data_IF_160486864874
#
_entry.id   IF_160486864874
#
_cell.length_a   1.000
_cell.length_b   1.000
_cell.length_c   1.000
_cell.angle_alpha   90.00
_cell.angle_beta   90.00
_cell.angle_gamma   90.00
#
_symmetry.space_group_name_H-M   'P 1'
#
loop_
_entity.id
_entity.type
_entity.pdbx_description
1 polymer ?
#
# COMPACT_ATOMS: atom_id res chain seq x y z
N UNK A 1 -15.00 -24.52 -14.29
CA UNK A 1 -13.69 -23.81 -14.23
C UNK A 1 -14.10 -22.73 -13.13
N UNK A 2 -13.19 -22.52 -12.36
CA UNK A 2 -13.37 -21.19 -11.67
C UNK A 2 -13.16 -20.00 -12.42
N UNK A 3 -13.75 -19.05 -11.86
CA UNK A 3 -13.48 -17.83 -12.71
C UNK A 3 -13.02 -16.91 -12.03
N UNK A 4 -12.67 -15.54 -12.83
CA UNK A 4 -11.50 -14.33 -11.84
C UNK A 4 -12.17 -14.01 -10.83
N UNK A 5 -13.99 -13.71 -11.23
CA UNK A 5 -14.53 -13.44 -10.45
C UNK A 5 -15.07 -14.31 -8.80
N UNK A 6 -14.56 -15.76 -8.72
CA UNK A 6 -14.83 -16.55 -7.86
C UNK A 6 -13.54 -16.00 -7.11
N UNK A 7 -12.38 -15.85 -7.36
CA UNK A 7 -11.19 -15.80 -6.65
C UNK A 7 -11.29 -14.29 -5.85
N UNK A 8 -12.17 -13.54 -6.94
CA UNK A 8 -12.62 -12.36 -6.05
C UNK A 8 -13.18 -11.91 -4.43
N UNK A 9 -14.31 -12.76 -5.29
CA UNK A 9 -15.15 -13.74 -3.67
C UNK A 9 -14.87 -13.96 -2.55
N UNK A 10 -13.86 -14.86 -3.14
CA UNK A 10 -13.30 -15.73 -1.84
C UNK A 10 -11.99 -14.80 -1.32
N UNK A 11 -11.59 -13.73 -2.01
CA UNK A 11 -10.09 -12.76 -1.49
C UNK A 11 -11.19 -11.75 -0.28
N UNK A 12 -12.55 -11.45 -0.78
CA UNK A 12 -13.16 -10.69 -0.15
C UNK A 12 -13.79 -11.24 1.24
N UNK A 13 -14.20 -12.67 1.55
CA UNK A 13 -15.14 -13.42 2.58
C UNK A 13 -14.30 -14.35 3.06
N UNK A 14 -13.34 -14.99 2.57
CA UNK A 14 -12.29 -15.75 3.49
C UNK A 14 -12.13 -15.38 4.55
N UNK A 15 -11.77 -15.97 6.47
CA UNK A 15 -11.12 -15.34 6.76
C UNK A 15 -9.83 -16.09 7.13
N UNK A 16 -9.62 -17.37 6.12
CA UNK A 16 -8.56 -18.20 6.43
C UNK A 16 -7.51 -17.59 5.85
N UNK A 17 -6.12 -17.45 6.74
CA UNK A 17 -5.31 -16.55 6.20
C UNK A 17 -4.12 -17.52 5.43
N UNK A 18 -4.28 -18.67 5.44
CA UNK A 18 -4.08 -19.41 4.06
C UNK A 18 -4.15 -19.60 2.74
N UNK A 19 -5.95 -19.30 2.21
CA UNK A 19 -5.87 -18.82 1.26
C UNK A 19 -6.02 -17.58 1.06
N UNK A 20 -5.78 -16.43 1.74
CA UNK A 20 -5.86 -15.20 1.67
C UNK A 20 -3.99 -14.78 1.32
N UNK A 21 -2.98 -15.65 2.07
CA UNK A 21 -2.17 -15.76 1.47
C UNK A 21 -1.20 -16.26 0.04
N UNK A 22 -2.20 -17.10 -0.11
CA UNK A 22 -2.25 -18.00 -1.06
C UNK A 22 -2.98 -17.01 -3.05
N UNK A 23 -3.91 -16.54 -2.32
CA UNK A 23 -5.04 -15.11 -3.16
C UNK A 23 -3.92 -13.89 -3.43
N UNK A 24 -2.99 -13.60 -2.65
CA UNK A 24 -1.85 -12.96 -2.82
C UNK A 24 -1.02 -12.61 -3.93
N UNK A 25 -0.99 -13.84 -4.59
CA UNK A 25 0.11 -14.11 -5.75
C UNK A 25 -1.00 -14.15 -7.21
N UNK A 26 -2.54 -14.34 -6.68
CA UNK A 26 -3.26 -13.99 -7.80
C UNK A 26 -2.29 -12.98 -9.06
N UNK A 27 -2.69 -13.49 -10.08
CA UNK A 27 -2.45 -12.45 -10.93
C UNK A 27 -3.34 -11.32 -11.59
N UNK A 28 -4.61 -11.32 -11.19
CA UNK A 28 -5.42 -10.82 -11.16
C UNK A 28 -5.33 -9.16 -10.18
N UNK A 29 -5.69 -8.11 -10.38
CA UNK A 29 -5.32 -6.95 -9.57
C UNK A 29 -6.22 -6.49 -9.07
N UNK A 30 -7.66 -7.01 -9.29
CA UNK A 30 -8.53 -7.23 -8.03
C UNK A 30 -8.68 -7.81 -7.20
N UNK A 31 -8.57 -8.91 -7.13
CA UNK A 31 -8.11 -10.48 -5.95
C UNK A 31 -6.81 -9.80 -5.64
N UNK A 32 -6.01 -8.99 -6.08
CA UNK A 32 -5.12 -8.42 -5.35
C UNK A 32 -5.08 -7.39 -4.12
N UNK A 33 -6.40 -6.64 -4.83
CA UNK A 33 -6.55 -5.59 -3.91
C UNK A 33 -8.02 -5.96 -2.63
N UNK A 34 -8.59 -6.73 -3.63
CA UNK A 34 -9.91 -7.72 -2.17
C UNK A 34 -9.05 -8.52 -1.09
N UNK A 35 -7.74 -9.37 -1.46
CA UNK A 35 -7.05 -9.91 0.05
C UNK A 35 -6.11 -8.26 0.63
N UNK A 36 -6.32 -7.39 -0.03
CA UNK A 36 -5.08 -5.77 0.81
C UNK A 36 -6.28 -5.25 1.60
N UNK A 37 -7.51 -5.81 1.20
CA UNK A 37 -8.27 -4.88 1.72
C UNK A 37 -9.30 -5.79 3.10
N UNK A 38 -9.26 -6.98 3.14
CA UNK A 38 -9.59 -8.42 4.05
C UNK A 38 -8.66 -7.79 5.35
N UNK A 39 -10.03 -7.52 6.38
CA UNK A 39 -9.25 -7.54 7.39
C UNK A 39 -8.52 -8.75 7.97
N UNK A 40 -9.01 -9.96 7.85
CA UNK A 40 -8.11 -11.41 8.09
C UNK A 40 -6.56 -11.65 7.66
N UNK A 41 -6.56 -10.18 6.51
CA UNK A 41 -5.31 -10.69 5.80
C UNK A 41 -3.89 -10.78 6.66
N UNK A 42 -2.63 -11.29 6.98
CA UNK A 42 -1.82 -11.36 7.70
C UNK A 42 -1.18 -10.42 7.15
N UNK A 43 0.08 -10.02 8.01
CA UNK A 43 1.16 -9.40 7.57
C UNK A 43 2.50 -10.13 6.70
N UNK A 44 2.24 -11.12 6.52
CA UNK A 44 3.39 -12.06 5.68
C UNK A 44 2.37 -11.36 4.39
N UNK A 45 1.31 -12.25 3.79
CA UNK A 45 0.43 -11.98 2.75
C UNK A 45 0.59 -10.42 2.07
N UNK A 46 0.53 -9.61 3.10
CA UNK A 46 0.29 -7.85 2.64
C UNK A 46 2.18 -7.90 2.80
N UNK A 47 3.11 -8.04 2.92
CA UNK A 47 4.20 -8.05 3.10
C UNK A 47 4.69 -8.85 1.36
N UNK A 48 4.11 -9.93 1.13
CA UNK A 48 4.31 -10.14 -0.31
C UNK A 48 3.53 -9.02 -1.45
N UNK A 49 2.48 -8.41 -1.55
CA UNK A 49 1.73 -7.82 -1.96
C UNK A 49 2.18 -6.62 -2.44
N UNK A 50 2.85 -5.94 -1.43
CA UNK A 50 3.80 -4.63 -0.78
C UNK A 50 5.26 -5.50 -2.10
N UNK A 51 5.59 -6.30 -1.97
CA UNK A 51 7.09 -6.52 -2.38
C UNK A 51 6.80 -6.58 -4.33
N UNK A 52 5.76 -7.47 -4.55
CA UNK A 52 5.04 -7.42 -5.59
C UNK A 52 4.92 -6.13 -6.67
N UNK A 53 4.12 -5.06 -5.71
CA UNK A 53 3.72 -3.39 -6.28
C UNK A 53 5.17 -3.05 -6.33
N UNK A 54 6.03 -3.43 -5.71
CA UNK A 54 7.54 -2.84 -6.15
C UNK A 54 8.12 -3.25 -6.87
N UNK A 55 8.12 -4.24 -7.40
CA UNK A 55 9.62 -5.34 -8.49
C UNK A 55 8.64 -4.94 -9.51
N UNK A 56 7.00 -5.55 -9.55
CA UNK A 56 6.59 -5.42 -11.03
C UNK A 56 6.00 -4.04 -11.40
N UNK A 57 6.94 -3.82 -12.63
CA UNK A 57 6.03 -2.41 -13.23
C UNK A 57 4.58 -2.00 -13.59
N UNK A 58 3.74 -1.43 -13.20
CA UNK A 58 2.43 -1.59 -13.64
C UNK A 58 1.72 -2.17 -14.92
N UNK A 59 1.67 -3.83 -15.04
CA UNK A 59 0.97 -3.70 -16.57
C UNK A 59 -0.11 -3.71 -16.73
N UNK A 60 -0.70 -3.60 -15.65
CA UNK A 60 -2.28 -2.86 -15.24
C UNK A 60 -2.22 -1.47 -15.75
N UNK A 61 -1.55 -0.59 -16.11
CA UNK A 61 -1.40 0.87 -15.02
C UNK A 61 -0.91 1.50 -13.80
N UNK A 62 -1.10 2.70 -13.54
CA UNK A 62 -0.77 3.28 -12.26
C UNK A 62 -1.63 3.26 -11.68
N UNK A 63 -3.09 3.36 -12.03
CA UNK A 63 -3.95 3.57 -10.77
C UNK A 63 -4.32 2.44 -10.04
N UNK A 64 -4.01 1.36 -10.58
CA UNK A 64 -5.01 -0.25 -9.75
C UNK A 64 -3.48 -0.35 -8.63
N UNK A 65 -1.91 0.40 -9.12
CA UNK A 65 -1.02 -0.14 -7.91
C UNK A 65 -1.23 1.42 -7.14
N UNK A 66 -1.40 1.82 -7.17
CA UNK A 66 -1.95 2.95 -6.44
C UNK A 66 -2.94 2.61 -5.16
N UNK A 67 -4.33 2.15 -5.80
CA UNK A 67 -5.07 1.80 -5.50
C UNK A 67 -4.48 0.99 -3.92
N UNK A 68 -3.82 -0.07 -4.48
CA UNK A 68 -3.50 -1.66 -3.66
C UNK A 68 -2.44 -0.66 -2.92
N UNK A 69 -1.39 0.22 -2.94
CA UNK A 69 -0.66 0.80 -2.13
C UNK A 69 -1.32 1.32 -1.05
N UNK A 70 -2.50 2.36 -0.95
CA UNK A 70 -3.28 2.72 -0.62
C UNK A 70 -4.01 1.66 1.03
N UNK A 71 -4.71 0.44 0.16
CA UNK A 71 -4.76 -0.32 0.96
C UNK A 71 -4.02 -0.69 2.19
N UNK A 72 -2.75 -1.04 1.23
CA UNK A 72 -1.69 -1.51 2.19
C UNK A 72 -0.97 -1.20 3.22
N UNK A 73 -0.53 0.14 2.83
CA UNK A 73 -0.71 1.42 3.75
C UNK A 73 -1.29 1.77 4.81
N UNK A 74 -2.67 1.61 4.99
CA UNK A 74 -4.00 1.59 5.47
C UNK A 74 -3.87 0.56 6.55
N UNK A 75 -3.84 -0.91 6.13
CA UNK A 75 -4.10 -2.00 6.70
C UNK A 75 -3.47 -1.95 7.96
N UNK A 76 -4.76 -2.24 8.80
CA UNK A 76 -3.99 -2.58 10.58
C UNK A 76 -3.47 -3.56 10.67
N UNK A 77 -3.30 -4.84 10.36
CA UNK A 77 -2.44 -5.58 10.12
C UNK A 77 -0.84 -5.33 9.98
N UNK A 78 -0.66 -4.74 8.63
CA UNK A 78 0.56 -4.31 8.11
C UNK A 78 1.32 -3.71 9.25
N UNK A 79 2.45 -4.69 9.07
CA UNK A 79 3.46 -4.49 10.28
C UNK A 79 4.78 -3.66 9.50
N UNK A 80 5.61 -3.22 9.96
CA UNK A 80 6.66 -2.12 9.76
C UNK A 80 7.62 -2.73 8.63
N UNK A 81 8.14 -4.24 8.51
CA UNK A 81 8.57 -4.57 7.39
C UNK A 81 7.56 -4.27 6.48
N UNK A 82 6.43 -4.64 6.08
CA UNK A 82 5.43 -4.17 4.78
C UNK A 82 5.80 -2.87 4.62
N UNK A 83 5.06 -1.70 5.51
CA UNK A 83 4.60 -0.67 5.33
C UNK A 83 6.43 0.39 4.92
N UNK A 84 7.81 -0.54 5.40
CA UNK A 84 8.41 -0.10 4.41
C UNK A 84 8.73 -0.55 3.26
N UNK A 85 8.37 -1.30 2.69
CA UNK A 85 8.32 -2.02 1.59
C UNK A 85 7.03 -1.21 0.15
N UNK A 86 6.22 -0.62 1.34
CA UNK A 86 4.96 0.54 0.35
C UNK A 86 5.84 1.72 0.76
N UNK A 87 6.11 2.50 1.83
CA UNK A 87 7.25 3.59 1.41
C UNK A 87 8.12 3.55 0.15
N UNK A 88 9.09 2.28 -0.11
CA UNK A 88 9.86 2.42 -1.12
C UNK A 88 9.06 2.37 -2.58
N UNK A 89 8.06 1.61 -2.61
CA UNK A 89 7.24 1.50 -3.35
C UNK A 89 6.50 2.92 -4.30
N UNK A 90 5.97 3.44 -3.14
CA UNK A 90 5.60 5.07 -3.40
C UNK A 90 6.51 6.02 -3.77
N UNK A 91 8.12 5.59 -3.26
CA UNK A 91 8.82 6.39 -3.26
C UNK A 91 9.19 6.39 -4.77
N UNK A 92 9.69 5.57 -5.18
CA UNK A 92 9.49 5.04 -6.84
C UNK A 92 8.62 5.35 -7.96
N UNK A 93 7.30 5.30 -7.62
CA UNK A 93 6.04 5.96 -8.18
C UNK A 93 6.05 7.10 -8.32
N UNK A 94 6.61 8.19 -7.16
CA UNK A 94 6.36 9.66 -7.46
C UNK A 94 7.99 9.89 -8.26
N UNK A 95 9.06 9.35 -8.17
CA UNK A 95 10.05 9.79 -9.05
C UNK A 95 9.63 9.39 -10.30
N UNK A 96 9.04 8.15 -11.05
CA UNK A 96 7.95 8.27 -11.78
C UNK A 96 6.97 9.32 -12.33
N UNK A 97 7.20 10.44 -11.30
CA UNK A 97 5.84 11.08 -11.48
C UNK A 97 4.65 10.74 -11.35
N UNK A 98 4.20 9.59 -11.08
CA UNK A 98 2.87 9.47 -10.69
C UNK A 98 2.61 9.50 -9.18
N UNK A 99 1.24 9.56 -9.13
CA UNK A 99 0.57 10.21 -8.03
C UNK A 99 0.12 9.37 -6.86
N UNK A 100 0.73 8.47 -6.20
CA UNK A 100 0.53 7.93 -4.69
C UNK A 100 0.49 8.52 -3.85
N UNK A 101 -0.52 9.62 -3.79
CA UNK A 101 -0.49 10.69 -2.82
C UNK A 101 -1.48 10.13 -1.15
N UNK A 102 -2.52 9.10 -1.77
CA UNK A 102 -3.31 8.82 -1.01
C UNK A 102 -2.39 7.86 0.28
N UNK A 103 -1.79 6.47 -0.65
CA UNK A 103 -0.92 5.93 0.20
C UNK A 103 0.09 6.72 1.14
N UNK A 104 0.61 7.84 0.60
CA UNK A 104 1.70 8.71 1.66
C UNK A 104 1.09 9.39 2.48
N UNK A 105 -0.27 9.68 2.25
CA UNK A 105 -0.38 10.16 4.09
C UNK A 105 -0.72 9.34 4.44
N UNK A 106 -1.79 8.09 4.16
CA UNK A 106 -1.26 7.17 4.86
C UNK A 106 -0.67 6.26 5.67
N UNK A 107 0.67 6.15 5.27
CA UNK A 107 1.78 5.86 5.49
C UNK A 107 2.49 7.17 6.78
N UNK A 108 2.28 8.61 6.21
CA UNK A 108 2.22 9.75 7.39
C UNK A 108 1.72 9.21 8.70
N UNK A 109 0.52 9.05 8.79
CA UNK A 109 -0.10 8.11 9.91
C UNK A 109 0.56 7.22 10.68
N UNK A 110 0.81 6.54 9.84
CA UNK A 110 1.32 5.43 10.91
C UNK A 110 2.62 5.82 11.66
N UNK A 111 2.36 4.78 13.25
CA UNK A 111 3.23 4.92 13.91
C UNK A 111 4.75 4.19 13.56
N UNK A 112 4.45 3.06 13.19
CA UNK A 112 5.40 1.94 12.90
C UNK A 112 6.82 2.90 12.00
N UNK A 113 6.43 3.57 11.41
CA UNK A 113 7.42 4.39 10.29
C UNK A 113 7.62 6.26 10.79
N UNK A 114 8.97 6.51 11.25
CA UNK A 114 9.45 7.64 11.45
C UNK A 114 9.42 8.54 10.66
N UNK A 115 9.23 9.70 11.40
CA UNK A 115 8.77 10.72 10.22
C UNK A 115 10.15 11.54 9.13
N UNK A 116 11.41 11.03 9.75
CA UNK A 116 12.46 11.07 8.79
C UNK A 116 12.69 10.08 7.83
N UNK A 117 11.36 8.85 7.60
CA UNK A 117 11.88 8.22 6.80
C UNK A 117 10.88 8.06 5.63
N UNK A 118 9.97 9.09 6.00
CA UNK A 118 8.41 9.69 5.13
C UNK A 118 9.08 11.38 4.77
N UNK A 119 10.17 12.31 5.57
CA UNK A 119 10.02 13.64 4.69
C UNK A 119 11.06 13.62 3.32
N UNK A 120 11.92 12.60 2.81
CA UNK A 120 12.10 12.52 1.62
C UNK A 120 11.52 12.32 0.65
N UNK A 121 9.88 11.76 0.42
CA UNK A 121 9.08 11.49 -0.04
C UNK A 121 8.63 13.06 -0.62
N UNK A 122 8.53 13.88 0.30
CA UNK A 122 8.58 15.78 -0.12
C UNK A 122 8.88 16.11 -1.39
N UNK A 123 9.97 15.57 -1.23
CA UNK A 123 11.74 16.08 -2.50
C UNK A 123 11.67 15.45 -3.44
N UNK A 124 10.66 14.70 -3.47
CA UNK A 124 10.87 14.06 -4.94
C UNK A 124 10.17 14.25 -6.56
N UNK A 125 10.55 14.42 -7.24
CA UNK A 125 9.85 15.14 -8.54
C UNK A 125 8.28 14.95 -9.07
N UNK A 126 7.68 13.86 -8.46
CA UNK A 126 6.34 13.60 -8.55
C UNK A 126 5.59 14.16 -7.21
N UNK A 127 6.41 15.12 -6.19
CA UNK A 127 5.76 15.60 -5.43
C UNK A 127 4.87 16.64 -5.37
N UNK A 128 3.77 17.09 -5.32
CA UNK A 128 2.88 18.13 -5.44
C UNK A 128 3.09 19.34 -4.36
N UNK A 129 2.96 20.35 -4.43
CA UNK A 129 2.39 20.90 -3.61
C UNK A 129 1.82 20.72 -2.21
N UNK A 130 0.13 20.38 -3.16
CA UNK A 130 -0.76 19.38 -2.01
C UNK A 130 -0.31 18.67 -1.30
N UNK A 131 0.99 17.34 -1.82
CA UNK A 131 1.31 16.28 -1.36
C UNK A 131 2.50 16.70 -0.03
N UNK A 132 3.28 17.58 -0.36
CA UNK A 132 3.75 18.13 0.77
C UNK A 132 3.70 18.80 1.61
N UNK A 133 2.09 19.60 1.42
CA UNK A 133 1.35 20.41 2.60
C UNK A 133 0.75 19.57 3.59
N UNK A 134 0.10 18.25 2.85
CA UNK A 134 -0.46 16.96 3.70
C UNK A 134 0.38 16.26 4.72
N UNK A 135 1.59 15.82 4.09
CA UNK A 135 2.45 15.21 4.31
C UNK A 135 2.96 16.15 5.87
N UNK A 136 3.52 17.31 5.36
CA UNK A 136 4.01 18.31 6.91
C UNK A 136 2.85 18.17 8.29
N UNK A 137 1.55 18.58 7.58
CA UNK A 137 0.11 18.67 8.48
C UNK A 137 0.28 17.20 9.51
N UNK A 138 0.32 15.97 8.10
CA UNK A 138 0.10 14.71 9.09
C UNK A 138 1.22 13.96 9.95
N UNK A 139 2.61 14.61 9.66
CA UNK A 139 4.10 14.14 10.51
C UNK A 139 3.85 15.51 11.90
N UNK A 140 3.14 16.63 11.76
CA UNK A 140 3.09 17.58 12.56
C UNK A 140 1.95 16.93 13.84
N UNK A 141 0.80 16.33 13.42
CA UNK A 141 -0.35 16.37 14.06
C UNK A 141 0.13 14.80 15.13
N UNK A 142 1.31 14.06 14.52
CA UNK A 142 1.56 13.08 15.23
C UNK A 142 2.79 13.22 16.49
N UNK A 143 2.76 14.34 16.10
CA UNK A 143 4.41 15.00 17.33
C UNK A 143 3.24 15.92 18.61
N UNK A 144 1.88 16.35 17.91
CA UNK A 144 1.22 17.06 18.93
C UNK A 144 -0.01 16.17 19.33
N UNK A 145 -0.13 14.85 19.04
CA UNK A 145 -1.25 13.79 19.87
C UNK A 145 -0.06 13.08 20.45
N UNK A 146 0.71 12.83 20.79
CA UNK A 146 1.77 11.43 21.62
C UNK A 146 2.26 12.15 23.21
#
# INVERSE_FOLDING_TARGET
>A
MRTPYYYFDLAGTSRDPAVLRELAGSEYPFVRQAVAANPCTRADALFALATRCRDVPAEHGPWNDNALLLLLAGHPAADRPALLVVLDAAAARLTAAARPYAAVLALAGRPELRPAELLPLGRLPGASARLRGGLRRALADRLDGG
#
